data_IF_633871577715
#
_entry.id   IF_633871577715
#
_cell.length_a   1.000
_cell.length_b   1.000
_cell.length_c   1.000
_cell.angle_alpha   90.00
_cell.angle_beta   90.00
_cell.angle_gamma   90.00
#
_symmetry.space_group_name_H-M   'P 1'
#
loop_
_entity.id
_entity.type
_entity.pdbx_description
1 polymer ?
#
# COMPACT_ATOMS: atom_id res chain seq x y z
N UNK A 1 0.42 17.89 59.57
CA UNK A 1 0.38 17.11 58.73
C UNK A 1 -0.03 17.62 56.99
N UNK A 2 0.89 17.78 56.37
CA UNK A 2 0.11 18.63 55.14
C UNK A 2 -0.25 17.62 54.38
N UNK A 3 -1.35 18.02 53.58
CA UNK A 3 -2.00 16.65 52.64
C UNK A 3 -1.04 16.64 51.53
N UNK A 4 -1.30 15.38 50.89
CA UNK A 4 -1.16 14.89 49.90
C UNK A 4 -1.80 14.50 48.53
N UNK A 5 -1.66 16.19 48.25
CA UNK A 5 -2.26 16.56 46.47
C UNK A 5 -2.13 15.01 45.68
N UNK A 6 -3.28 14.40 45.89
CA UNK A 6 -3.76 13.19 44.65
C UNK A 6 -3.47 14.21 42.79
N UNK A 7 -1.87 14.15 42.60
CA UNK A 7 -2.29 14.43 41.51
C UNK A 7 -3.17 13.60 40.28
N UNK A 8 -4.05 14.14 39.46
CA UNK A 8 -4.68 13.40 38.95
C UNK A 8 -3.81 12.90 37.91
N UNK A 9 -3.30 11.39 37.40
CA UNK A 9 -2.58 11.15 36.26
C UNK A 9 -3.06 11.98 35.24
N UNK A 10 -1.84 12.91 34.41
CA UNK A 10 -2.42 13.62 33.21
C UNK A 10 -3.30 12.86 31.84
N UNK A 11 -4.03 13.19 31.74
CA UNK A 11 -5.01 12.64 30.75
C UNK A 11 -4.04 12.14 29.10
N UNK A 12 -3.82 10.90 29.23
CA UNK A 12 -3.06 10.25 27.97
C UNK A 12 -3.75 10.69 26.93
N UNK A 13 -3.00 11.28 26.11
CA UNK A 13 -3.61 12.45 24.67
C UNK A 13 -3.92 10.84 23.75
N UNK A 14 -4.78 11.74 22.39
CA UNK A 14 -5.45 11.29 21.33
C UNK A 14 -4.58 9.74 21.29
N UNK A 15 -3.38 9.52 20.85
CA UNK A 15 -2.36 8.43 20.39
C UNK A 15 -2.76 7.32 21.54
N UNK A 16 -2.96 7.70 22.97
CA UNK A 16 -2.86 6.55 23.91
C UNK A 16 -4.52 5.92 23.57
N UNK A 17 -5.45 6.74 23.30
CA UNK A 17 -6.80 6.04 23.48
C UNK A 17 -6.91 5.81 22.08
N UNK A 18 -6.80 6.28 21.31
CA UNK A 18 -7.45 5.84 19.72
C UNK A 18 -6.18 6.08 18.95
N UNK A 19 -5.12 4.94 18.73
CA UNK A 19 -3.98 5.19 18.17
C UNK A 19 -4.16 4.84 16.56
N UNK A 20 -5.02 4.18 16.26
CA UNK A 20 -5.87 4.38 14.61
C UNK A 20 -6.26 5.37 14.35
N UNK A 21 -6.73 6.48 14.90
CA UNK A 21 -7.09 7.70 14.58
C UNK A 21 -6.29 8.54 14.47
N UNK A 22 -5.12 8.77 15.41
CA UNK A 22 -4.37 9.40 15.31
C UNK A 22 -2.92 9.16 14.08
N UNK A 23 -2.96 8.06 13.99
CA UNK A 23 -2.40 7.45 12.99
C UNK A 23 -3.15 8.29 11.43
N UNK A 24 -4.54 7.96 11.17
CA UNK A 24 -4.60 8.47 10.06
C UNK A 24 -4.71 10.26 9.81
N UNK A 25 -5.03 10.78 11.14
CA UNK A 25 -4.84 11.99 10.77
C UNK A 25 -3.28 12.81 10.66
N UNK A 26 -2.68 12.28 11.23
CA UNK A 26 -0.89 12.34 11.43
C UNK A 26 -0.77 12.18 9.51
N UNK A 27 -1.28 10.97 9.29
CA UNK A 27 -0.91 10.43 7.59
C UNK A 27 -1.50 11.53 6.61
N UNK A 28 -2.54 11.57 6.79
CA UNK A 28 -3.09 13.03 6.11
C UNK A 28 -2.82 14.32 5.90
N UNK A 29 -2.32 14.66 7.59
CA UNK A 29 -2.11 16.12 7.57
C UNK A 29 -0.33 16.26 6.85
N UNK A 30 0.36 15.08 7.03
CA UNK A 30 1.40 14.67 6.49
C UNK A 30 1.38 14.80 4.30
N UNK A 31 0.48 14.22 4.20
CA UNK A 31 0.68 13.87 2.83
C UNK A 31 -0.20 14.92 2.24
N UNK A 32 -1.73 15.54 2.71
CA UNK A 32 -2.30 16.25 1.95
C UNK A 32 -1.57 18.08 2.39
N UNK A 33 -1.00 18.27 3.39
CA UNK A 33 -0.15 19.56 3.14
C UNK A 33 0.93 19.58 2.00
N UNK A 34 1.29 18.63 1.64
CA UNK A 34 2.12 18.38 0.57
C UNK A 34 1.46 18.59 -0.46
N UNK A 35 0.22 17.73 -0.70
CA UNK A 35 -0.56 17.79 -1.74
C UNK A 35 -0.93 19.10 -2.11
N UNK A 36 -1.49 19.95 -1.40
CA UNK A 36 -1.81 21.53 -1.27
C UNK A 36 -0.79 22.06 -1.79
N UNK A 37 0.24 22.25 -1.76
CA UNK A 37 1.58 22.78 -1.86
C UNK A 37 1.88 22.30 -3.50
N UNK A 38 1.62 21.39 -3.71
CA UNK A 38 1.64 20.88 -5.15
C UNK A 38 0.43 21.36 -6.40
N UNK A 39 -0.88 21.18 -5.64
CA UNK A 39 -1.91 21.82 -6.16
C UNK A 39 -1.91 23.59 -6.46
N UNK A 40 -1.18 24.28 -5.37
CA UNK A 40 -0.51 25.81 -5.48
C UNK A 40 0.04 25.68 -6.57
N UNK A 41 1.06 24.64 -6.40
CA UNK A 41 1.75 24.73 -7.71
C UNK A 41 1.27 24.96 -8.94
N UNK A 42 0.70 23.49 -9.34
CA UNK A 42 -0.22 23.38 -10.74
C UNK A 42 -1.04 24.42 -11.11
N UNK A 43 -1.66 25.51 -10.14
CA UNK A 43 -2.46 26.26 -10.56
C UNK A 43 -1.69 27.74 -10.87
N UNK A 44 -0.17 27.67 -10.24
CA UNK A 44 0.48 28.70 -10.51
C UNK A 44 0.20 30.06 -9.47
N UNK A 45 0.36 29.10 -8.24
CA UNK A 45 -0.23 30.16 -7.03
C UNK A 45 1.28 30.40 -6.17
N UNK A 46 2.21 29.26 -6.56
CA UNK A 46 3.25 29.03 -5.65
C UNK A 46 4.35 28.21 -6.45
N UNK A 47 5.73 28.45 -6.33
CA UNK A 47 6.59 27.68 -6.97
C UNK A 47 7.04 26.36 -6.03
N UNK A 48 6.48 25.60 -6.42
CA UNK A 48 6.46 24.12 -5.71
C UNK A 48 7.19 23.13 -6.13
N UNK A 49 8.32 22.53 -5.61
CA UNK A 49 9.31 21.38 -6.56
C UNK A 49 7.98 19.97 -6.46
N UNK A 50 8.24 19.49 -7.98
CA UNK A 50 7.12 18.37 -8.52
C UNK A 50 7.81 17.19 -7.49
N UNK A 51 8.65 17.16 -6.99
CA UNK A 51 9.74 16.02 -6.45
C UNK A 51 8.57 15.63 -5.32
N UNK A 52 8.03 16.83 -4.69
CA UNK A 52 7.24 16.93 -3.34
C UNK A 52 6.13 15.55 -3.45
N UNK A 53 5.80 15.29 -4.65
CA UNK A 53 4.84 14.17 -5.11
C UNK A 53 5.46 12.73 -4.57
N UNK A 54 6.86 12.64 -4.76
CA UNK A 54 7.17 11.12 -4.27
C UNK A 54 7.70 11.55 -2.46
N UNK A 55 7.55 12.32 -1.87
CA UNK A 55 7.89 12.61 -0.41
C UNK A 55 6.54 12.54 0.21
N UNK A 56 5.61 12.96 -0.75
CA UNK A 56 4.34 12.59 -0.11
C UNK A 56 3.50 11.21 0.17
N UNK A 57 4.47 10.40 -0.51
CA UNK A 57 3.82 9.13 0.02
C UNK A 57 4.39 8.86 1.18
N UNK A 58 4.97 9.07 1.77
CA UNK A 58 5.90 8.58 3.17
C UNK A 58 4.82 9.05 4.69
N UNK A 59 3.82 9.78 4.09
CA UNK A 59 2.88 9.90 4.90
C UNK A 59 1.97 8.97 6.22
N UNK A 60 2.03 7.93 5.81
CA UNK A 60 1.62 6.51 5.89
C UNK A 60 3.17 6.11 6.84
N UNK A 61 4.25 5.93 6.43
CA UNK A 61 5.48 5.87 7.47
C UNK A 61 5.30 6.60 8.61
N UNK A 62 5.90 7.88 8.26
CA UNK A 62 6.00 8.57 8.98
C UNK A 62 4.92 9.01 10.58
N UNK A 63 3.44 8.67 10.39
CA UNK A 63 2.42 8.81 10.94
C UNK A 63 2.16 7.26 11.61
N UNK A 64 2.76 6.16 11.29
CA UNK A 64 3.05 4.81 11.94
C UNK A 64 4.79 4.47 12.92
N UNK A 65 5.69 5.25 12.78
CA UNK A 65 6.78 5.34 13.24
C UNK A 65 6.10 6.66 14.82
N UNK A 66 5.87 7.74 14.37
CA UNK A 66 5.34 8.79 15.42
C UNK A 66 4.28 8.29 16.34
N UNK A 67 3.04 7.27 15.97
CA UNK A 67 2.18 6.95 16.82
C UNK A 67 2.58 5.55 17.66
N UNK A 68 3.66 5.25 16.51
CA UNK A 68 4.48 3.40 17.52
C UNK A 68 5.12 4.26 18.56
N UNK A 69 6.41 5.17 18.58
CA UNK A 69 7.27 5.82 19.20
C UNK A 69 6.54 6.06 20.22
N UNK A 70 5.61 7.03 20.20
CA UNK A 70 4.80 7.60 21.21
C UNK A 70 3.80 6.92 22.20
N UNK A 71 3.49 5.58 21.29
CA UNK A 71 2.87 4.92 22.50
C UNK A 71 3.35 3.89 23.32
N UNK A 72 3.90 2.72 21.74
CA UNK A 72 4.54 1.88 22.21
C UNK A 72 6.18 1.53 22.51
N UNK A 73 7.14 2.80 22.29
CA UNK A 73 8.44 3.06 22.85
C UNK A 73 9.26 2.45 21.82
N UNK A 74 10.61 2.57 22.22
CA UNK A 74 11.42 2.15 21.43
C UNK A 74 11.41 0.19 21.37
N UNK A 75 10.73 -0.42 22.25
CA UNK A 75 9.96 -1.67 21.99
C UNK A 75 9.00 -2.08 20.87
N UNK A 76 8.22 -1.72 20.45
CA UNK A 76 7.32 -1.30 19.50
C UNK A 76 7.69 -0.70 17.94
N UNK A 77 8.43 0.32 18.14
CA UNK A 77 9.61 0.59 17.15
C UNK A 77 10.58 -0.36 16.45
N UNK A 78 10.61 -1.36 17.54
CA UNK A 78 11.79 -2.72 17.36
C UNK A 78 11.15 -3.86 16.42
N UNK A 79 9.82 -3.78 17.02
CA UNK A 79 8.76 -4.73 16.41
C UNK A 79 8.35 -4.21 15.46
N UNK A 80 7.96 -2.72 14.58
CA UNK A 80 7.83 -2.67 13.48
C UNK A 80 8.74 -3.02 12.55
N UNK A 81 9.96 -2.88 12.56
CA UNK A 81 11.19 -2.66 11.95
C UNK A 81 11.93 -4.37 11.71
N UNK A 82 11.65 -5.24 12.41
CA UNK A 82 11.57 -6.20 12.76
C UNK A 82 10.95 -6.99 11.46
N UNK A 83 9.52 -6.56 11.39
CA UNK A 83 8.61 -7.14 10.15
C UNK A 83 9.05 -6.24 9.02
N UNK A 84 9.52 -5.21 8.91
CA UNK A 84 9.98 -4.25 7.66
C UNK A 84 11.27 -5.63 7.17
N UNK A 85 11.99 -6.07 8.02
CA UNK A 85 13.23 -6.91 7.30
C UNK A 85 13.15 -8.36 7.36
N UNK A 86 11.58 -8.62 7.26
CA UNK A 86 11.31 -9.71 7.93
C UNK A 86 11.15 -10.56 6.30
N UNK A 87 12.75 -11.33 5.67
CA UNK A 87 12.78 -12.00 4.74
C UNK A 87 12.74 -13.72 5.11
N UNK A 88 12.61 -13.83 6.17
CA UNK A 88 12.39 -15.48 6.20
C UNK A 88 11.06 -15.56 6.65
N UNK A 89 10.60 -15.92 4.85
CA UNK A 89 9.06 -15.96 4.78
C UNK A 89 9.14 -17.19 3.59
N UNK A 90 8.60 -18.67 3.04
CA UNK A 90 9.04 -19.34 2.44
C UNK A 90 8.83 -18.69 1.26
N UNK A 91 9.71 -19.60 0.19
CA UNK A 91 10.00 -19.32 -1.64
C UNK A 91 8.55 -18.85 -2.32
N UNK A 92 7.41 -19.45 -1.80
CA UNK A 92 5.79 -19.03 -2.78
C UNK A 92 5.99 -17.41 -2.34
N UNK A 93 6.32 -16.55 -1.34
CA UNK A 93 5.85 -15.38 -1.25
C UNK A 93 7.08 -14.98 -1.96
N UNK A 94 8.24 -14.79 -1.62
CA UNK A 94 8.93 -14.27 -2.99
C UNK A 94 8.98 -14.42 -4.41
N UNK A 95 7.96 -15.20 -5.22
CA UNK A 95 7.51 -15.66 -6.24
C UNK A 95 6.47 -14.70 -5.63
N UNK A 96 5.38 -14.75 -5.31
CA UNK A 96 4.63 -13.95 -5.10
C UNK A 96 5.01 -12.30 -5.18
N UNK A 97 5.67 -11.80 -4.43
CA UNK A 97 5.64 -10.65 -4.36
C UNK A 97 6.52 -9.74 -5.26
N UNK A 98 7.40 -10.85 -6.20
CA UNK A 98 8.41 -10.17 -7.14
C UNK A 98 7.77 -10.77 -8.41
N UNK A 99 7.25 -12.15 -8.53
CA UNK A 99 7.14 -12.59 -9.96
C UNK A 99 5.88 -11.88 -10.11
N UNK A 100 4.89 -12.06 -9.64
CA UNK A 100 3.40 -11.22 -10.06
C UNK A 100 3.80 -10.14 -10.69
N UNK A 101 3.84 -8.79 -9.90
CA UNK A 101 4.28 -7.74 -10.84
C UNK A 101 5.16 -7.51 -11.67
N UNK A 102 6.43 -8.21 -12.51
CA UNK A 102 6.98 -8.37 -12.75
C UNK A 102 6.26 -9.18 -14.22
N UNK A 103 5.56 -10.53 -13.86
CA UNK A 103 4.81 -11.03 -14.84
C UNK A 103 3.45 -10.01 -15.73
N UNK A 104 2.67 -9.41 -14.80
CA UNK A 104 2.40 -8.20 -15.39
C UNK A 104 3.14 -7.15 -16.06
N UNK A 105 4.16 -6.69 -15.50
CA UNK A 105 5.06 -6.09 -16.71
C UNK A 105 5.38 -6.85 -17.73
N UNK A 106 5.67 -7.88 -18.15
CA UNK A 106 5.57 -8.65 -19.17
C UNK A 106 4.28 -8.86 -20.31
N UNK A 107 3.22 -8.93 -19.56
CA UNK A 107 1.84 -8.55 -20.02
C UNK A 107 1.61 -7.25 -20.32
N UNK A 108 2.10 -6.22 -19.44
CA UNK A 108 1.94 -4.94 -20.71
C UNK A 108 2.66 -4.21 -21.39
N UNK A 109 3.96 -4.96 -21.60
CA UNK A 109 4.76 -5.19 -22.93
C UNK A 109 4.27 -6.20 -24.05
N UNK A 110 3.36 -7.03 -23.78
CA UNK A 110 2.96 -8.10 -24.95
C UNK A 110 1.61 -7.02 -25.66
N UNK A 111 1.10 -6.53 -24.67
CA UNK A 111 0.09 -5.60 -25.16
C UNK A 111 0.45 -4.50 -25.90
N UNK A 112 1.83 -3.72 -25.49
CA UNK A 112 1.67 -2.83 -26.11
C UNK A 112 2.63 -3.28 -27.34
N UNK A 113 3.19 -4.37 -27.49
CA UNK A 113 3.68 -4.93 -28.76
C UNK A 113 2.54 -5.10 -29.87
N UNK A 114 1.43 -5.49 -28.95
CA UNK A 114 0.44 -6.42 -30.03
C UNK A 114 -0.33 -4.78 -30.72
N UNK A 115 -0.30 -3.73 -29.70
CA UNK A 115 -0.72 -2.13 -30.12
C UNK A 115 -0.10 -1.55 -31.63
N UNK A 116 1.41 -2.06 -30.73
CA UNK A 116 2.03 -0.73 -31.50
C UNK A 116 3.28 -1.21 -32.86
N UNK A 117 2.94 -3.01 -32.64
CA UNK A 117 3.96 -3.56 -33.82
C UNK A 117 5.07 -3.63 -33.55
N UNK A 118 5.73 -3.43 -32.42
CA UNK A 118 6.96 -3.39 -31.85
C UNK A 118 7.19 -3.81 -30.84
N UNK A 119 8.63 -4.47 -30.14
CA UNK A 119 8.50 -4.84 -28.64
C UNK A 119 9.17 -3.20 -28.32
N UNK A 120 8.52 -2.75 -26.91
CA UNK A 120 8.88 -1.42 -26.27
C UNK A 120 9.97 -1.62 -25.79
N UNK A 121 10.72 -0.32 -25.71
CA UNK A 121 11.92 0.06 -25.74
C UNK A 121 11.88 0.18 -23.96
N UNK A 122 12.97 -0.82 -23.07
CA UNK A 122 13.13 -1.27 -22.13
C UNK A 122 13.29 0.00 -20.95
N UNK A 123 13.83 0.96 -21.66
CA UNK A 123 14.01 2.68 -21.09
C UNK A 123 12.89 2.98 -20.54
N UNK A 124 12.23 2.63 -21.36
CA UNK A 124 10.56 3.69 -20.77
C UNK A 124 9.95 2.83 -19.31
N UNK A 125 10.53 1.84 -18.77
CA UNK A 125 10.40 1.98 -17.66
C UNK A 125 11.26 2.67 -16.61
N UNK A 126 12.16 2.84 -17.07
CA UNK A 126 12.85 4.26 -15.92
C UNK A 126 12.32 5.67 -16.55
N UNK A 127 11.05 6.17 -17.43
CA UNK A 127 9.99 7.11 -16.94
C UNK A 127 9.61 6.96 -16.12
N UNK A 128 9.95 8.53 -14.80
CA UNK A 128 8.87 8.35 -13.82
C UNK A 128 8.48 9.69 -13.80
N UNK A 129 7.11 9.84 -13.56
CA UNK A 129 6.54 11.17 -13.22
C UNK A 129 7.36 12.71 -12.59
N UNK A 130 7.54 13.60 -13.52
CA UNK A 130 8.35 15.09 -12.55
C UNK A 130 10.11 14.54 -12.43
N UNK A 131 10.66 13.32 -13.14
CA UNK A 131 11.41 13.56 -12.94
C UNK A 131 12.57 12.93 -14.45
N UNK A 132 11.78 12.74 -15.09
CA UNK A 132 11.99 12.17 -16.24
C UNK A 132 12.29 10.44 -16.09
N UNK A 133 13.40 10.09 -16.87
CA UNK A 133 14.01 9.01 -17.30
C UNK A 133 15.74 8.88 -16.34
N UNK A 134 15.25 7.84 -15.40
CA UNK A 134 16.17 8.47 -14.04
C UNK A 134 16.69 6.69 -14.14
N UNK A 135 16.72 5.83 -15.59
CA UNK A 135 16.97 4.42 -15.23
C UNK A 135 16.47 3.59 -14.64
N UNK A 136 15.70 2.58 -15.26
CA UNK A 136 15.31 1.57 -14.63
C UNK A 136 15.52 1.01 -13.39
N UNK A 137 16.72 0.58 -13.06
CA UNK A 137 16.77 0.33 -11.70
C UNK A 137 16.74 1.46 -10.72
N UNK A 138 16.93 2.89 -10.95
CA UNK A 138 16.56 3.81 -10.14
C UNK A 138 14.88 4.05 -10.04
N UNK A 139 14.15 3.85 -10.73
CA UNK A 139 13.15 4.01 -10.94
C UNK A 139 12.75 2.47 -10.07
N UNK A 140 13.00 1.87 -10.42
CA UNK A 140 12.40 0.61 -9.24
C UNK A 140 12.66 1.00 -8.09
N UNK A 141 14.11 1.36 -7.61
CA UNK A 141 14.20 1.60 -6.19
C UNK A 141 13.44 2.52 -5.63
N UNK A 142 12.85 3.50 -6.85
CA UNK A 142 12.31 5.12 -5.99
C UNK A 142 10.96 4.35 -5.71
N UNK A 143 10.51 3.61 -6.88
CA UNK A 143 8.50 3.49 -6.44
C UNK A 143 8.49 2.27 -5.52
N UNK A 144 9.96 1.22 -4.91
CA UNK A 144 10.17 0.26 -3.56
C UNK A 144 10.28 1.12 -2.56
N UNK A 145 10.81 2.22 -2.50
CA UNK A 145 11.02 3.11 -1.24
C UNK A 145 9.94 4.44 -1.09
N UNK A 146 8.78 4.63 -1.84
CA UNK A 146 8.32 5.75 -1.60
C UNK A 146 6.61 4.89 -1.62
N UNK A 147 6.58 4.33 -2.58
CA UNK A 147 5.00 3.59 -2.77
C UNK A 147 4.73 2.21 -1.92
N UNK A 148 6.37 1.67 -1.83
CA UNK A 148 6.50 -0.03 -1.55
C UNK A 148 6.50 0.50 0.30
N UNK A 149 7.61 0.95 0.68
CA UNK A 149 7.66 0.88 2.20
C UNK A 149 7.30 2.25 2.96
N UNK A 150 7.33 3.31 1.72
CA UNK A 150 6.37 4.81 2.25
C UNK A 150 5.38 4.73 2.73
N UNK A 151 4.56 4.11 2.13
CA UNK A 151 3.05 3.62 2.43
C UNK A 151 3.07 2.28 3.51
N UNK A 152 3.46 1.32 3.12
CA UNK A 152 2.82 -0.16 3.19
C UNK A 152 3.82 -0.63 4.89
N UNK A 153 4.55 0.66 5.58
CA UNK A 153 4.59 0.21 6.70
C UNK A 153 3.73 1.33 7.77
N UNK A 154 3.00 1.97 6.94
CA UNK A 154 1.47 2.35 7.35
C UNK A 154 0.40 1.53 7.53
N UNK A 155 -0.05 1.74 6.22
CA UNK A 155 -0.93 0.67 5.89
C UNK A 155 -1.20 -0.64 6.29
N UNK A 156 -0.02 -1.57 6.11
CA UNK A 156 -0.16 -3.32 6.49
C UNK A 156 0.38 -2.92 7.62
N UNK A 157 1.58 -2.55 8.00
CA UNK A 157 2.30 -2.32 9.06
C UNK A 157 2.15 -1.79 10.82
N UNK A 158 1.15 -0.88 10.50
CA UNK A 158 0.74 -0.21 11.39
C UNK A 158 -1.01 -0.74 11.54
N UNK A 159 -1.68 -0.27 10.61
CA UNK A 159 -3.20 -0.26 10.53
C UNK A 159 -3.60 -1.02 10.05
N UNK A 160 -3.82 -2.47 9.38
CA UNK A 160 -3.90 -3.56 9.07
C UNK A 160 -3.08 -4.51 10.67
N UNK A 161 -2.25 -4.60 10.63
CA UNK A 161 -1.80 -5.21 11.70
C UNK A 161 -2.62 -4.71 13.10
N UNK A 162 -2.87 -3.81 13.60
CA UNK A 162 -4.10 -3.55 14.36
C UNK A 162 -5.16 -3.92 14.35
N UNK A 163 -5.79 -3.75 12.82
CA UNK A 163 -7.06 -3.31 12.63
C UNK A 163 -7.70 -5.14 12.37
N UNK A 164 -6.85 -6.18 11.77
CA UNK A 164 -7.48 -7.46 11.33
C UNK A 164 -7.87 -8.58 12.07
N UNK A 165 -7.52 -8.17 13.71
CA UNK A 165 -8.20 -9.20 14.92
C UNK A 165 -9.79 -9.01 14.91
N UNK A 166 -10.39 -8.29 13.92
CA UNK A 166 -11.64 -7.94 14.01
C UNK A 166 -12.01 -8.26 12.33
N UNK A 167 -11.59 -9.47 11.89
CA UNK A 167 -11.31 -10.07 10.63
C UNK A 167 -10.45 -9.42 9.58
N UNK A 168 -9.90 -9.34 9.14
CA UNK A 168 -8.64 -9.10 8.03
C UNK A 168 -9.30 -8.26 6.60
N UNK A 169 -10.27 -9.19 6.24
CA UNK A 169 -11.05 -8.87 4.70
C UNK A 169 -11.54 -7.54 5.15
N UNK A 170 -12.38 -7.24 6.12
CA UNK A 170 -12.94 -6.41 6.71
C UNK A 170 -11.77 -5.18 6.65
N UNK A 171 -10.75 -5.54 7.83
CA UNK A 171 -10.03 -4.44 7.80
C UNK A 171 -9.18 -4.22 6.70
N UNK A 172 -9.13 -4.67 5.84
CA UNK A 172 -9.08 -4.47 4.28
C UNK A 172 -9.34 -3.40 3.53
N UNK A 173 -10.61 -4.01 3.85
CA UNK A 173 -11.41 -2.91 2.90
C UNK A 173 -11.91 -1.44 3.39
N UNK A 174 -11.55 -1.44 4.78
CA UNK A 174 -11.44 0.11 5.72
C UNK A 174 -10.56 0.44 5.88
N UNK A 175 -9.14 0.14 5.32
CA UNK A 175 -8.06 0.82 5.10
C UNK A 175 -8.22 0.71 3.86
N UNK A 176 -8.62 0.32 2.67
CA UNK A 176 -8.90 0.30 0.91
C UNK A 176 -9.60 1.79 1.20
N UNK A 177 -10.60 1.83 1.53
CA UNK A 177 -11.70 3.39 1.44
C UNK A 177 -10.74 4.11 1.90
N UNK A 178 -10.06 4.24 3.22
CA UNK A 178 -9.34 5.53 3.64
C UNK A 178 -7.78 5.75 2.77
N UNK A 179 -7.30 4.69 2.14
CA UNK A 179 -6.34 4.85 1.44
C UNK A 179 -7.20 5.33 -0.26
N UNK A 180 -8.09 4.57 -0.54
CA UNK A 180 -8.45 5.61 -1.76
C UNK A 180 -8.62 7.41 -1.45
N UNK A 181 -8.85 7.14 -0.22
CA UNK A 181 -9.48 8.99 0.25
C UNK A 181 -8.05 9.70 0.25
N UNK A 182 -7.36 8.91 0.73
CA UNK A 182 -5.84 9.87 0.73
C UNK A 182 -5.14 10.35 -0.19
N UNK A 183 -5.60 9.83 -1.26
CA UNK A 183 -4.98 10.25 -2.68
C UNK A 183 -5.96 11.60 -3.41
N UNK A 184 -6.44 11.68 -2.63
CA UNK A 184 -7.82 12.44 -3.05
C UNK A 184 -7.04 13.83 -3.31
N UNK A 185 -5.72 13.85 -2.66
CA UNK A 185 -5.21 15.60 -3.93
C UNK A 185 -4.66 15.19 -5.22
N UNK A 186 -4.26 13.82 -5.58
CA UNK A 186 -3.98 14.01 -6.73
C UNK A 186 -4.77 14.52 -7.80
N UNK A 187 -6.09 14.16 -7.29
CA UNK A 187 -7.53 14.15 -9.19
C UNK A 187 -7.23 16.08 -9.29
N UNK A 188 -6.38 17.15 -8.48
CA UNK A 188 -6.39 18.49 -8.77
C UNK A 188 -5.48 18.57 -8.77
N UNK A 189 -4.04 17.98 -9.33
CA UNK A 189 -2.86 18.48 -9.71
C UNK A 189 -2.07 17.50 -10.64
N UNK A 190 -2.75 15.82 -10.62
CA UNK A 190 -2.20 15.24 -11.84
C UNK A 190 -2.68 14.77 -12.61
N UNK A 191 -2.44 15.01 -13.93
CA UNK A 191 -2.90 15.36 -15.10
C UNK A 191 -4.08 14.01 -15.84
N UNK A 192 -3.08 12.91 -15.45
CA UNK A 192 -3.96 11.67 -15.90
C UNK A 192 -5.25 11.29 -14.27
N UNK A 193 -4.97 11.70 -13.38
CA UNK A 193 -5.83 11.90 -12.60
C UNK A 193 -7.21 12.80 -12.70
N UNK A 194 -6.77 14.29 -13.07
CA UNK A 194 -7.77 15.05 -13.67
C UNK A 194 -8.36 14.68 -14.78
N UNK A 195 -8.11 13.90 -15.71
CA UNK A 195 -8.57 13.43 -16.87
C UNK A 195 -9.40 12.22 -16.20
N UNK A 196 -9.42 11.49 -15.28
CA UNK A 196 -10.01 10.87 -14.63
C UNK A 196 -11.78 11.25 -14.45
N UNK A 197 -11.62 12.27 -13.86
CA UNK A 197 -12.88 13.23 -13.44
C UNK A 197 -13.31 12.35 -11.99
N UNK A 198 -14.61 13.08 -11.69
CA UNK A 198 -15.08 12.60 -10.13
C UNK A 198 -15.76 11.18 -10.64
N UNK A 199 -16.32 10.50 -11.70
CA UNK A 199 -16.72 9.24 -12.10
C UNK A 199 -15.54 8.60 -11.98
N UNK A 200 -14.19 8.56 -12.37
CA UNK A 200 -13.14 8.29 -12.67
C UNK A 200 -12.58 7.27 -10.98
N UNK A 201 -12.86 8.62 -10.04
CA UNK A 201 -12.49 8.54 -8.66
C UNK A 201 -13.02 7.14 -7.96
N UNK A 202 -13.84 7.25 -8.37
CA UNK A 202 -15.21 5.87 -8.01
C UNK A 202 -14.66 4.40 -8.41
N UNK A 203 -14.21 4.42 -9.56
CA UNK A 203 -13.26 3.45 -10.15
C UNK A 203 -12.15 3.25 -9.93
N UNK A 204 -11.76 4.34 -9.37
CA UNK A 204 -10.25 4.39 -8.42
C UNK A 204 -10.05 3.52 -7.03
N UNK A 205 -11.26 4.23 -6.48
CA UNK A 205 -11.46 3.78 -5.33
C UNK A 205 -11.80 2.23 -5.08
N UNK A 206 -12.41 1.96 -6.03
CA UNK A 206 -12.75 0.08 -6.14
C UNK A 206 -11.32 -0.84 -6.06
N UNK A 207 -10.77 -0.05 -7.12
CA UNK A 207 -9.02 -0.52 -7.42
C UNK A 207 -8.63 -0.71 -5.97
N UNK A 208 -8.46 0.62 -5.59
CA UNK A 208 -7.41 0.57 -4.29
C UNK A 208 -8.27 -0.53 -3.31
N UNK A 209 -9.36 -0.16 -3.15
CA UNK A 209 -9.84 -1.57 -2.08
C UNK A 209 -9.22 -2.65 -2.46
N UNK A 210 -9.62 -3.04 -3.54
CA UNK A 210 -9.18 -4.34 -4.51
C UNK A 210 -7.64 -4.81 -3.86
N UNK A 211 -6.49 -3.62 -4.21
CA UNK A 211 -5.30 -3.52 -4.19
C UNK A 211 -4.91 -3.57 -2.71
N UNK A 212 -5.86 -3.27 -1.23
CA UNK A 212 -5.74 -3.05 0.19
C UNK A 212 -5.97 -4.57 0.43
N UNK A 213 -6.69 -5.26 -0.14
CA UNK A 213 -7.31 -6.80 -0.04
C UNK A 213 -6.06 -7.53 -0.37
N UNK A 214 -5.52 -7.43 -1.45
CA UNK A 214 -4.22 -8.56 -2.26
C UNK A 214 -3.16 -8.12 -1.41
N UNK A 215 -3.00 -7.09 -1.07
CA UNK A 215 -1.41 -6.68 -0.52
C UNK A 215 -1.87 -6.98 1.43
N UNK A 216 -2.87 -6.82 1.85
CA UNK A 216 -3.60 -7.77 3.08
C UNK A 216 -3.63 -9.85 3.03
N UNK A 217 -3.53 -10.24 1.96
CA UNK A 217 -3.69 -11.36 1.56
C UNK A 217 -2.00 -11.62 1.72
N UNK A 218 -1.19 -11.20 1.00
CA UNK A 218 0.17 -11.27 0.60
C UNK A 218 0.82 -11.06 2.38
N UNK A 219 0.88 -9.89 3.06
CA UNK A 219 1.22 -9.44 4.06
C UNK A 219 0.87 -10.48 5.37
N UNK A 220 -0.61 -11.29 5.25
CA UNK A 220 -0.42 -11.90 6.21
C UNK A 220 -0.26 -13.63 6.17
N UNK A 221 0.00 -13.99 5.09
CA UNK A 221 0.51 -15.38 4.36
C UNK A 221 1.60 -15.33 4.32
N UNK A 222 2.89 -13.94 4.26
CA UNK A 222 4.36 -13.70 4.77
C UNK A 222 4.23 -14.18 6.17
N UNK A 223 3.33 -13.98 6.92
CA UNK A 223 3.64 -13.78 8.41
C UNK A 223 3.76 -12.43 9.10
N UNK A 224 3.19 -11.89 8.33
CA UNK A 224 3.28 -10.04 8.84
C UNK A 224 4.17 -9.43 8.13
N UNK A 225 4.91 -9.77 6.94
CA UNK A 225 6.05 -9.10 6.64
C UNK A 225 5.92 -8.02 5.62
N UNK A 226 6.36 -6.75 6.30
CA UNK A 226 6.32 -5.41 5.45
C UNK A 226 7.08 -5.58 4.45
N UNK A 227 8.09 -6.34 4.21
CA UNK A 227 8.94 -6.25 2.78
C UNK A 227 8.55 -7.11 1.87
N UNK A 228 7.37 -7.98 1.92
CA UNK A 228 6.89 -8.36 0.80
C UNK A 228 5.80 -7.78 0.06
N UNK A 229 4.90 -7.04 0.92
CA UNK A 229 4.47 -6.13 0.53
C UNK A 229 4.97 -4.81 0.29
N UNK A 230 6.30 -4.36 0.67
CA UNK A 230 6.21 -2.92 -0.08
C UNK A 230 7.18 -3.45 -1.56
N UNK A 231 7.97 -4.38 -1.55
CA UNK A 231 8.00 -5.02 -3.01
C UNK A 231 7.22 -5.28 -3.89
N UNK A 232 6.12 -5.91 -4.06
CA UNK A 232 4.99 -6.11 -4.40
C UNK A 232 4.25 -4.68 -4.50
N UNK A 233 4.04 -3.98 -3.74
CA UNK A 233 3.25 -2.70 -4.00
C UNK A 233 4.28 -1.68 -5.12
N UNK A 234 5.66 -1.53 -4.70
CA UNK A 234 6.88 -0.83 -5.20
C UNK A 234 7.17 -1.63 -6.98
N UNK A 235 6.70 -2.63 -7.21
CA UNK A 235 7.51 -3.25 -8.56
C UNK A 235 6.00 -3.07 -9.08
N UNK A 236 4.64 -3.27 -8.53
CA UNK A 236 3.90 -2.88 -9.40
C UNK A 236 3.44 -1.47 -9.77
N UNK A 237 3.60 -0.80 -8.86
CA UNK A 237 3.37 0.62 -9.26
C UNK A 237 5.01 1.49 -10.32
N UNK A 238 5.51 0.82 -10.41
CA UNK A 238 6.72 0.87 -10.86
C UNK A 238 6.49 0.38 -12.83
N UNK A 239 5.88 -0.71 -12.33
CA UNK A 239 5.33 -1.37 -13.43
C UNK A 239 3.74 -0.15 -14.57
N UNK A 240 2.94 -0.16 -13.20
CA UNK A 240 1.96 0.34 -14.09
C UNK A 240 2.26 1.69 -14.67
N UNK A 241 2.53 2.42 -13.48
CA UNK A 241 3.44 3.69 -13.94
C UNK A 241 4.18 4.27 -14.99
N UNK A 242 4.74 2.91 -15.45
CA UNK A 242 5.00 3.25 -16.73
C UNK A 242 4.37 3.60 -18.11
N UNK A 243 4.97 4.26 -19.26
CA UNK A 243 4.39 4.35 -20.70
C UNK A 243 4.10 3.41 -21.07
N UNK A 244 4.72 2.21 -21.00
CA UNK A 244 4.50 0.69 -21.47
C UNK A 244 3.30 0.14 -21.23
N UNK A 245 2.75 0.31 -20.02
CA UNK A 245 1.52 0.12 -19.29
C UNK A 245 0.20 1.16 -19.77
N UNK A 246 0.97 1.92 -20.28
CA UNK A 246 -0.36 3.52 -20.64
C UNK A 246 -1.61 2.92 -21.55
N UNK A 247 -2.88 3.28 -21.45
CA UNK A 247 -3.83 2.83 -21.87
C UNK A 247 -4.54 1.31 -21.88
N UNK A 248 -4.87 0.54 -22.66
CA UNK A 248 -5.23 -0.59 -22.68
C UNK A 248 -4.49 -1.99 -21.75
N UNK A 249 -3.44 -2.23 -21.87
CA UNK A 249 -2.41 -2.47 -20.84
C UNK A 249 -2.59 -2.25 -19.63
N UNK A 250 -3.00 -1.25 -19.07
CA UNK A 250 -3.15 -0.81 -17.51
C UNK A 250 -4.91 -1.37 -17.10
N UNK A 251 -5.72 -1.32 -18.61
CA UNK A 251 -6.71 -1.87 -18.43
C UNK A 251 -7.08 -3.40 -17.63
N UNK A 252 -6.22 -4.35 -18.56
CA UNK A 252 -5.44 -5.28 -18.46
C UNK A 252 -5.29 -6.14 -17.51
N UNK A 253 -4.16 -5.34 -16.87
CA UNK A 253 -3.27 -5.15 -15.49
C UNK A 253 -4.87 -5.36 -14.39
N UNK A 254 -5.12 -4.28 -14.19
CA UNK A 254 -6.29 -4.39 -13.15
C UNK A 254 -7.14 -5.17 -13.29
N UNK A 255 -7.61 -6.15 -14.50
CA UNK A 255 -8.60 -7.15 -14.93
C UNK A 255 -8.05 -8.50 -13.84
N UNK A 256 -6.59 -8.07 -14.27
CA UNK A 256 -6.02 -9.75 -13.64
C UNK A 256 -5.79 -9.43 -12.16
N UNK A 257 -6.00 -8.64 -11.90
CA UNK A 257 -5.44 -8.08 -10.10
C UNK A 257 -6.64 -8.19 -9.81
N UNK A 258 -8.08 -7.41 -10.28
CA UNK A 258 -9.54 -7.89 -9.82
C UNK A 258 -9.91 -9.48 -9.59
N UNK A 259 -9.94 -10.11 -10.59
CA UNK A 259 -9.95 -11.29 -10.80
C UNK A 259 -8.79 -12.54 -10.30
N UNK A 260 -7.89 -11.66 -9.71
CA UNK A 260 -7.10 -12.48 -8.39
C UNK A 260 -8.04 -12.31 -7.02
N UNK A 261 -8.14 -11.27 -6.72
CA UNK A 261 -8.62 -10.49 -5.39
C UNK A 261 -10.13 -11.52 -5.49
N UNK A 262 -10.94 -11.38 -6.58
CA UNK A 262 -12.42 -12.02 -6.71
C UNK A 262 -12.06 -13.63 -6.21
N UNK A 263 -11.04 -14.25 -6.65
CA UNK A 263 -10.56 -15.82 -6.51
C UNK A 263 -10.18 -16.12 -4.73
N UNK A 264 -9.44 -15.19 -4.16
CA UNK A 264 -9.01 -14.66 -3.20
C UNK A 264 -10.26 -14.62 -1.92
N UNK A 265 -11.11 -14.11 -2.33
CA UNK A 265 -12.16 -13.65 -1.43
C UNK A 265 -12.76 -15.19 -1.54
N UNK A 266 -13.51 -15.94 -2.50
CA UNK A 266 -13.59 -16.84 -2.73
C UNK A 266 -13.14 -17.92 -2.11
N UNK A 267 -12.26 -18.42 -2.21
CA UNK A 267 -11.29 -19.23 -1.12
C UNK A 267 -11.52 -18.65 -0.09
N UNK A 268 -11.23 -17.56 0.63
CA UNK A 268 -11.80 -17.08 1.70
C UNK A 268 -13.43 -17.84 2.54
N UNK A 269 -14.26 -17.58 1.64
CA UNK A 269 -15.57 -17.74 2.28
C UNK A 269 -15.37 -19.49 2.06
N UNK A 270 -14.94 -19.82 1.10
CA UNK A 270 -15.08 -21.77 1.06
C UNK A 270 -14.45 -22.22 2.60
N UNK A 271 -13.27 -21.69 2.61
CA UNK A 271 -12.68 -22.27 4.49
C UNK A 271 -13.30 -21.70 5.22
N UNK A 272 -14.40 -20.57 5.63
CA UNK A 272 -14.76 -19.86 6.74
C UNK A 272 -16.78 -21.26 6.21
N UNK A 273 -16.76 -21.51 5.57
CA UNK A 273 -17.75 -22.76 5.27
C UNK A 273 -17.74 -23.95 5.42
N UNK A 274 -16.61 -24.52 5.35
CA UNK A 274 -16.08 -25.51 6.05
C UNK A 274 -16.07 -26.41 7.41
N UNK A 275 -17.09 -27.49 7.65
CA UNK A 275 -17.11 -27.84 9.30
C UNK A 275 -16.25 -28.30 9.44
N UNK A 276 -16.06 -28.01 10.79
CA UNK A 276 -14.61 -28.24 11.42
C UNK A 276 -14.53 -29.70 11.97
N UNK A 277 -13.56 -30.56 10.94
CA UNK A 277 -12.97 -32.45 11.07
C UNK A 277 -13.61 -32.82 10.62
N UNK A 278 -13.00 -33.11 9.07
CA UNK A 278 -12.38 -34.31 8.51
C UNK A 278 -11.41 -34.88 8.67
N UNK A 279 -10.30 -34.67 9.47
CA UNK A 279 -8.97 -34.97 9.48
C UNK A 279 -9.58 -36.39 10.71
N UNK A 280 -9.53 -37.87 9.89
CA UNK A 280 -9.96 -38.78 11.27
C UNK A 280 -8.83 -39.38 11.98
N UNK A 281 -9.53 -38.93 12.90
CA UNK A 281 -9.02 -40.75 14.14
C UNK A 281 -8.14 -41.56 13.15
N UNK A 282 -7.20 -41.53 13.33
CA UNK A 282 -6.21 -42.72 13.61
C UNK A 282 -6.54 -43.21 14.93
N UNK A 283 -6.67 -44.77 14.76
CA UNK A 283 -6.68 -45.39 16.08
C UNK A 283 -5.20 -45.62 16.41
N UNK A 284 -5.36 -45.67 17.98
CA UNK A 284 -4.03 -45.74 18.55
C UNK A 284 -3.76 -47.35 18.11
N UNK A 285 -2.36 -47.66 17.26
CA UNK A 285 -2.07 -49.27 17.29
C UNK A 285 -1.88 -49.91 18.90
N UNK A 286 -2.45 -50.84 18.91
CA UNK A 286 -2.42 -51.39 19.98
C UNK A 286 -0.74 -52.34 20.00
#
# INVERSE_FOLDING_TARGET
MPAVAQGHPPSRGLIHHNPIVAYFLIAYAFSWLLGGVLIAGYHGLVMAPTWLHYVSAFGPMVAAIVVTAARDGRAGLAELWQRVIRADVGLRWWLVALGTPLALGVVAALVSTFEQGALPDVALFGEVDYLGNIGVLAALGLWIATYGFGEEIGWRGFALHRLQSGGWIRAAVIIGVLWGAWHLPYFFYKDNFIALGMGGFVGYLISIVMGSILLAWIYRGSGNSILMVALWHGTFDFVSASPIAAGSANAVISVVVITWVLVILWQAKISQSSPPGTEALHPPDE
#
